data_IF_330013566663
#
_entry.id   IF_330013566663
#
_cell.length_a   1.000
_cell.length_b   1.000
_cell.length_c   1.000
_cell.angle_alpha   90.00
_cell.angle_beta   90.00
_cell.angle_gamma   90.00
#
_symmetry.space_group_name_H-M   'P 1'
#
loop_
_entity.id
_entity.type
_entity.pdbx_description
1 polymer ?
#
# COMPACT_ATOMS: atom_id res chain seq x y z
N UNK A 1 7.25 0.46 12.70
CA UNK A 1 6.36 1.61 13.22
C UNK A 1 5.19 0.70 12.16
N UNK A 2 4.63 0.10 11.94
CA UNK A 2 3.41 -0.53 10.97
C UNK A 2 2.12 0.30 10.90
N UNK A 3 2.40 1.06 9.12
CA UNK A 3 0.77 1.82 9.07
C UNK A 3 0.31 0.84 7.93
N UNK A 4 -0.75 0.80 8.42
CA UNK A 4 -1.97 0.41 7.67
C UNK A 4 -2.87 1.16 6.70
N UNK A 5 -2.56 0.90 5.45
CA UNK A 5 -3.33 2.24 4.03
C UNK A 5 -4.47 1.53 3.06
N UNK A 6 -5.51 2.08 3.31
CA UNK A 6 -6.51 1.51 2.78
C UNK A 6 -7.25 2.68 1.38
N UNK A 7 -6.79 1.69 0.36
CA UNK A 7 -7.41 2.84 -1.05
C UNK A 7 -6.46 3.50 -1.56
N UNK A 8 -5.76 2.43 -2.66
CA UNK A 8 -4.38 3.05 -3.89
C UNK A 8 -5.43 3.39 -5.25
N UNK A 9 -5.52 4.32 -4.79
CA UNK A 9 -6.63 4.92 -5.56
C UNK A 9 -5.31 5.94 -7.10
N UNK A 10 -5.91 7.44 -7.50
CA UNK A 10 -4.80 8.30 -7.82
C UNK A 10 -3.88 8.75 -6.81
N UNK A 11 -4.78 9.41 -5.46
CA UNK A 11 -3.35 9.71 -4.75
C UNK A 11 -2.88 8.63 -4.11
N UNK A 12 -3.91 7.46 -3.40
CA UNK A 12 -3.63 6.89 -2.45
C UNK A 12 -2.28 5.96 -2.74
N UNK A 13 -1.96 5.78 -4.37
CA UNK A 13 -1.20 4.87 -4.70
C UNK A 13 0.52 5.79 -4.25
N UNK A 14 0.82 7.03 -5.28
CA UNK A 14 2.06 7.88 -5.06
C UNK A 14 2.31 8.20 -3.32
N UNK A 15 0.93 8.09 -2.47
CA UNK A 15 1.26 8.20 -1.06
C UNK A 15 1.85 7.05 -0.23
N UNK A 16 1.51 5.86 -0.86
CA UNK A 16 1.94 4.52 -0.19
C UNK A 16 3.62 4.37 -0.63
N UNK A 17 3.62 4.96 -1.68
CA UNK A 17 5.27 4.71 -2.49
C UNK A 17 6.00 5.72 -1.30
N UNK A 18 5.49 6.87 -1.27
CA UNK A 18 6.35 7.96 -0.36
C UNK A 18 6.71 7.19 1.24
N UNK A 19 5.59 6.66 1.57
CA UNK A 19 5.63 6.48 2.94
C UNK A 19 6.65 5.14 2.74
N UNK A 20 6.40 4.15 2.37
CA UNK A 20 7.31 2.88 1.52
C UNK A 20 9.28 3.71 1.55
N UNK A 21 9.07 4.61 1.04
CA UNK A 21 10.21 5.49 0.13
C UNK A 21 10.88 6.09 1.73
N UNK A 22 10.30 6.86 2.29
CA UNK A 22 10.51 7.50 3.83
C UNK A 22 10.99 6.15 4.64
N UNK A 23 11.03 4.80 4.67
CA UNK A 23 11.09 3.68 5.44
C UNK A 23 9.98 3.11 6.45
N UNK A 24 9.08 3.75 6.20
CA UNK A 24 8.00 3.08 7.01
C UNK A 24 7.40 1.25 6.32
N UNK A 25 7.06 0.60 7.47
CA UNK A 25 6.26 -0.65 7.06
C UNK A 25 4.74 -0.63 6.68
N UNK A 26 5.03 -0.31 5.47
CA UNK A 26 3.62 -0.25 5.06
C UNK A 26 2.49 -1.42 4.65
N UNK A 27 1.28 -1.56 5.41
CA UNK A 27 0.21 -2.49 4.98
C UNK A 27 -0.78 -2.63 3.89
N UNK A 28 -1.39 -2.47 2.96
CA UNK A 28 -1.96 -1.94 1.75
C UNK A 28 -3.07 -2.78 1.43
N UNK A 29 -4.36 -2.38 1.60
CA UNK A 29 -5.52 -2.88 1.00
C UNK A 29 -6.35 -2.04 -0.11
N UNK A 30 -6.78 -2.78 -1.09
CA UNK A 30 -7.93 -1.94 -1.88
C UNK A 30 -8.49 -3.29 -2.66
N UNK A 31 -9.65 -3.11 -2.98
CA UNK A 31 -10.92 -3.39 -3.89
C UNK A 31 -9.83 -4.21 -4.99
N UNK A 32 -9.35 -3.01 -5.35
CA UNK A 32 -8.55 -3.28 -6.69
C UNK A 32 -7.33 -4.06 -6.68
N UNK A 33 -7.07 -5.04 -7.13
CA UNK A 33 -5.90 -6.34 -6.86
C UNK A 33 -4.96 -5.50 -7.21
N UNK A 34 -4.65 -5.01 -8.71
CA UNK A 34 -4.12 -4.97 -9.64
C UNK A 34 -3.32 -3.38 -9.06
N UNK A 35 -3.81 -2.75 -8.21
CA UNK A 35 -3.50 -1.53 -7.35
C UNK A 35 -2.40 -2.08 -5.83
N UNK A 36 -3.56 -3.12 -5.68
CA UNK A 36 -2.41 -3.72 -4.46
C UNK A 36 -1.03 -4.37 -4.68
N UNK A 37 -1.13 -5.07 -5.99
CA UNK A 37 0.34 -5.40 -6.33
C UNK A 37 1.38 -4.59 -6.75
N UNK A 38 0.88 -3.33 -7.51
CA UNK A 38 1.78 -2.34 -7.82
C UNK A 38 2.44 -1.73 -6.26
N UNK A 39 2.40 -1.73 -5.50
CA UNK A 39 2.24 -0.81 -4.17
C UNK A 39 3.31 -2.05 -3.34
N UNK A 40 2.93 -3.54 -3.73
CA UNK A 40 3.41 -4.51 -2.85
C UNK A 40 4.81 -4.54 -3.38
N UNK A 41 4.97 -4.40 -5.24
CA UNK A 41 6.71 -4.39 -5.42
C UNK A 41 7.08 -3.64 -5.98
N UNK A 42 6.02 -1.97 -4.97
CA UNK A 42 7.34 -1.32 -4.60
C UNK A 42 7.90 -1.57 -2.85
N UNK A 43 7.45 -2.54 -2.17
CA UNK A 43 8.19 -2.78 -1.03
C UNK A 43 7.28 -3.04 0.07
N UNK A 44 5.21 -2.32 0.25
CA UNK A 44 4.40 -2.58 0.92
C UNK A 44 4.06 -3.93 0.99
N UNK A 45 3.56 -4.61 2.25
CA UNK A 45 2.93 -6.37 2.83
C UNK A 45 1.29 -6.09 2.08
N UNK A 46 0.84 -7.02 1.57
CA UNK A 46 -1.04 -7.00 1.09
C UNK A 46 -1.58 -7.40 2.50
N UNK A 47 -2.38 -6.51 2.56
CA UNK A 47 -3.41 -7.03 3.58
C UNK A 47 -4.55 -7.42 3.18
N UNK A 48 -5.31 -8.28 4.20
CA UNK A 48 -6.46 -9.49 3.95
C UNK A 48 -7.25 -8.99 4.91
N UNK A 49 -9.16 -9.15 4.17
CA UNK A 49 -10.03 -8.89 5.51
C UNK A 49 -10.47 -10.11 5.04
N UNK A 50 -10.68 -10.02 6.59
CA UNK A 50 -11.89 -11.25 7.30
C UNK A 50 -13.08 -11.38 6.15
#
# INVERSE_FOLDING_TARGET
MKIGFIGLGIMGKPMSKNLIKAGYDLVVFDINKSAVDEVVKAGAEEGTSA
#
